data_IF_215899281607
#
_entry.id   IF_215899281607
#
_cell.length_a   1.000
_cell.length_b   1.000
_cell.length_c   1.000
_cell.angle_alpha   90.00
_cell.angle_beta   90.00
_cell.angle_gamma   90.00
#
_symmetry.space_group_name_H-M   'P 1'
#
loop_
_entity.id
_entity.type
_entity.pdbx_description
1 polymer ?
#
# COMPACT_ATOMS: atom_id res chain seq x y z
N UNK A 1 -40.81 -4.17 35.42
CA UNK A 1 -39.52 -4.58 35.49
C UNK A 1 -38.24 -4.96 36.45
N UNK A 2 -38.14 -5.81 37.09
CA UNK A 2 -37.93 -6.06 38.65
C UNK A 2 -36.30 -5.48 38.73
N UNK A 3 -35.95 -4.97 39.94
CA UNK A 3 -34.71 -4.10 39.91
C UNK A 3 -33.30 -5.10 39.54
N UNK A 4 -33.38 -6.60 40.24
CA UNK A 4 -32.88 -7.23 39.50
C UNK A 4 -32.82 -7.82 38.06
N UNK A 5 -33.48 -7.74 37.19
CA UNK A 5 -33.93 -7.55 35.71
C UNK A 5 -32.75 -6.27 35.24
N UNK A 6 -33.17 -5.42 35.60
CA UNK A 6 -32.18 -3.94 35.08
C UNK A 6 -31.19 -4.46 36.03
N UNK A 7 -30.58 -4.73 36.93
CA UNK A 7 -29.15 -4.80 37.10
C UNK A 7 -28.23 -5.87 36.00
N UNK A 8 -28.93 -6.83 36.03
CA UNK A 8 -28.28 -8.23 35.11
C UNK A 8 -28.47 -7.49 33.65
N UNK A 9 -29.36 -7.08 33.04
CA UNK A 9 -29.48 -6.12 31.45
C UNK A 9 -28.50 -5.27 31.31
N UNK A 10 -27.81 -4.21 33.35
CA UNK A 10 -27.13 -3.30 32.53
C UNK A 10 -25.54 -4.33 32.70
N UNK A 11 -25.58 -5.03 33.05
CA UNK A 11 -24.32 -6.01 33.19
C UNK A 11 -23.84 -6.14 32.20
N UNK A 12 -24.95 -6.72 31.30
CA UNK A 12 -24.56 -7.52 29.79
C UNK A 12 -24.51 -6.86 28.95
N UNK A 13 -25.06 -5.68 29.04
CA UNK A 13 -24.95 -4.71 27.84
C UNK A 13 -23.51 -4.31 28.03
N UNK A 14 -22.79 -3.89 29.64
CA UNK A 14 -21.67 -3.55 29.41
C UNK A 14 -20.47 -4.29 29.03
N UNK A 15 -20.85 -5.75 29.28
CA UNK A 15 -19.60 -6.75 28.86
C UNK A 15 -19.77 -6.66 27.18
N UNK A 16 -20.99 -6.36 27.00
CA UNK A 16 -21.09 -6.64 24.86
C UNK A 16 -20.37 -4.98 24.61
N UNK A 17 -20.77 -4.10 25.40
CA UNK A 17 -19.77 -2.60 24.99
C UNK A 17 -18.67 -2.73 24.99
N UNK A 18 -18.00 -3.31 26.23
CA UNK A 18 -16.90 -3.41 26.57
C UNK A 18 -15.87 -4.36 25.30
N UNK A 19 -16.46 -5.74 25.28
CA UNK A 19 -16.31 -6.72 24.19
C UNK A 19 -16.26 -5.69 22.36
N UNK A 20 -17.22 -5.20 22.55
CA UNK A 20 -17.16 -4.65 20.49
C UNK A 20 -16.30 -3.22 20.34
N UNK A 21 -15.26 -2.59 22.04
CA UNK A 21 -14.47 -1.67 21.60
C UNK A 21 -13.00 -2.33 21.44
N UNK A 22 -12.81 -3.88 22.01
CA UNK A 22 -11.64 -4.33 21.99
C UNK A 22 -11.63 -4.87 20.81
N UNK A 23 -12.50 -5.45 20.20
CA UNK A 23 -12.69 -5.89 18.88
C UNK A 23 -12.31 -5.07 18.07
N UNK A 24 -13.25 -3.78 17.99
CA UNK A 24 -12.65 -2.67 17.10
C UNK A 24 -11.18 -2.24 16.80
N UNK A 25 -10.46 -2.10 18.32
CA UNK A 25 -9.57 -1.97 18.82
C UNK A 25 -8.36 -2.78 18.24
N UNK A 26 -8.43 -3.78 18.24
CA UNK A 26 -7.78 -5.55 17.72
C UNK A 26 -8.11 -5.08 16.25
N UNK A 27 -8.90 -4.90 15.47
CA UNK A 27 -8.69 -4.98 14.22
C UNK A 27 -7.79 -3.24 13.45
N UNK A 28 -8.27 -2.41 14.21
CA UNK A 28 -7.41 -1.08 14.00
C UNK A 28 -5.84 -1.38 14.08
N UNK A 29 -5.28 -1.92 15.29
CA UNK A 29 -4.17 -2.49 15.47
C UNK A 29 -3.78 -3.21 14.46
N UNK A 30 -4.13 -4.11 13.95
CA UNK A 30 -3.68 -5.25 12.90
C UNK A 30 -3.72 -4.45 11.88
N UNK A 31 -4.79 -3.67 11.39
CA UNK A 31 -4.67 -2.84 9.84
C UNK A 31 -3.12 -1.79 10.11
N UNK A 32 -2.65 -0.95 11.59
CA UNK A 32 -1.79 -0.28 11.76
C UNK A 32 -0.47 -1.11 11.17
N UNK A 33 -0.32 -2.46 12.37
CA UNK A 33 0.69 -3.23 11.93
C UNK A 33 0.85 -3.38 10.79
N UNK A 34 -0.23 -4.10 9.57
CA UNK A 34 -0.12 -3.92 8.40
C UNK A 34 0.60 -3.08 6.98
N UNK A 35 0.01 -2.18 7.64
CA UNK A 35 0.29 -0.46 6.85
C UNK A 35 1.87 0.05 6.89
N UNK A 36 2.25 -0.54 8.44
CA UNK A 36 3.58 0.36 8.91
C UNK A 36 4.75 -1.10 8.26
N UNK A 37 4.44 -2.22 8.27
CA UNK A 37 5.22 -3.41 7.42
C UNK A 37 4.99 -3.26 5.79
N UNK A 38 4.12 -3.12 5.41
CA UNK A 38 4.18 -2.82 3.64
C UNK A 38 4.85 -1.49 3.81
N UNK A 39 4.89 -0.39 4.66
CA UNK A 39 5.85 0.98 4.53
C UNK A 39 7.71 0.29 4.72
N UNK A 40 7.56 -0.29 5.61
CA UNK A 40 8.91 -0.65 5.72
C UNK A 40 9.87 -1.77 4.79
N UNK A 41 8.60 -2.39 4.21
CA UNK A 41 9.07 -3.13 2.89
C UNK A 41 9.34 -2.36 1.67
N UNK A 42 8.35 -1.49 1.10
CA UNK A 42 8.61 -0.64 0.39
C UNK A 42 10.06 0.61 0.92
N UNK A 43 10.12 0.77 2.12
CA UNK A 43 11.35 1.92 1.89
C UNK A 43 12.38 0.89 1.98
N UNK A 44 12.26 -0.37 1.89
CA UNK A 44 13.69 -1.39 1.61
C UNK A 44 13.99 -1.37 0.13
N UNK A 45 12.70 -1.51 -0.58
CA UNK A 45 13.34 -0.88 -1.75
C UNK A 45 13.72 -0.18 -2.36
N UNK A 46 13.01 1.26 -1.71
CA UNK A 46 13.13 2.26 -2.21
C UNK A 46 14.85 2.48 -1.89
N UNK A 47 15.62 1.91 -0.84
CA UNK A 47 16.84 2.67 -0.71
C UNK A 47 17.27 1.51 -1.14
N UNK A 48 17.00 0.12 -1.63
CA UNK A 48 17.95 -0.66 -2.94
C UNK A 48 18.26 0.33 -4.08
N UNK A 49 16.81 0.73 -4.59
CA UNK A 49 17.09 1.42 -6.01
C UNK A 49 17.76 2.84 -5.51
N UNK A 50 18.01 3.19 -4.94
CA UNK A 50 18.67 4.91 -4.46
C UNK A 50 20.31 4.06 -4.74
N UNK A 51 20.75 3.17 -4.31
CA UNK A 51 21.94 2.36 -3.73
C UNK A 51 22.19 2.20 -4.99
N UNK A 52 21.73 1.23 -6.38
CA UNK A 52 21.21 1.35 -7.54
C UNK A 52 22.04 2.48 -8.42
N UNK A 53 21.09 3.19 -7.95
CA UNK A 53 21.36 4.74 -8.82
C UNK A 53 22.59 5.51 -8.45
N UNK A 54 22.77 5.13 -7.03
CA UNK A 54 24.05 5.74 -6.84
C UNK A 54 25.44 5.32 -7.48
N UNK A 55 25.42 3.10 -7.33
CA UNK A 55 26.21 2.50 -7.83
C UNK A 55 26.16 2.81 -9.37
N UNK A 56 25.40 2.93 -10.58
CA UNK A 56 25.13 2.37 -11.60
C UNK A 56 24.49 3.62 -12.56
N UNK A 57 24.21 4.84 -11.28
CA UNK A 57 23.77 6.16 -12.40
C UNK A 57 22.72 5.98 -13.09
N UNK A 58 21.96 4.73 -13.01
CA UNK A 58 20.34 4.71 -13.71
C UNK A 58 19.33 3.89 -12.84
N UNK A 59 18.29 3.76 -13.09
CA UNK A 59 17.06 2.87 -11.92
C UNK A 59 17.31 1.21 -12.62
N UNK A 60 17.70 0.67 -11.39
CA UNK A 60 17.75 -0.75 -11.76
C UNK A 60 16.08 -1.53 -13.06
N UNK A 61 16.54 -2.02 -13.35
CA UNK A 61 15.45 -2.86 -14.49
C UNK A 61 14.69 -3.65 -14.03
N UNK A 62 13.13 -3.74 -14.32
CA UNK A 62 12.28 -4.07 -13.45
C UNK A 62 12.28 -5.47 -13.25
N UNK A 63 13.04 -6.56 -13.95
CA UNK A 63 14.22 -8.11 -13.29
C UNK A 63 14.72 -8.14 -12.15
N UNK A 64 15.52 -6.60 -12.60
CA UNK A 64 16.13 -7.09 -10.69
C UNK A 64 15.04 -6.95 -9.75
N UNK A 65 14.41 -6.00 -9.82
CA UNK A 65 13.26 -5.90 -8.93
C UNK A 65 12.58 -7.06 -8.08
N UNK A 66 12.16 -7.94 -9.65
CA UNK A 66 11.71 -9.27 -9.25
C UNK A 66 12.07 -10.07 -8.38
N UNK A 67 13.95 -9.83 -8.54
CA UNK A 67 14.24 -11.02 -7.85
C UNK A 67 14.32 -10.82 -7.00
N UNK A 68 14.38 -9.44 -6.89
CA UNK A 68 15.14 -9.19 -4.79
C UNK A 68 13.31 -9.53 -4.29
N UNK A 69 12.46 -9.25 -4.88
CA UNK A 69 11.40 -8.85 -4.27
C UNK A 69 10.79 -9.59 -3.28
N UNK A 70 11.16 -10.90 -3.87
CA UNK A 70 11.26 -12.19 -2.21
C UNK A 70 11.80 -12.18 -1.03
N UNK A 71 13.05 -11.40 -0.96
CA UNK A 71 14.25 -11.38 -0.48
C UNK A 71 13.56 -9.91 0.48
N UNK A 72 12.31 -9.28 0.18
CA UNK A 72 11.93 -8.03 0.62
C UNK A 72 11.40 -8.40 2.17
N UNK A 73 12.13 -8.65 3.58
CA UNK A 73 11.46 -8.74 5.00
C UNK A 73 9.88 -7.94 4.64
N UNK A 74 8.97 -8.38 4.72
CA UNK A 74 7.85 -8.14 4.64
C UNK A 74 7.13 -7.92 3.28
N UNK A 75 8.02 -8.64 1.91
CA UNK A 75 6.88 -9.03 1.11
C UNK A 75 5.76 -9.64 0.71
N UNK A 76 5.59 -10.42 1.74
CA UNK A 76 3.82 -11.04 1.93
C UNK A 76 2.43 -10.16 2.22
N UNK A 77 3.10 -9.15 2.43
CA UNK A 77 2.45 -7.70 2.78
C UNK A 77 2.06 -6.79 1.90
N UNK A 78 3.21 -7.08 1.13
CA UNK A 78 3.22 -5.70 0.59
C UNK A 78 2.40 -6.28 -1.33
N UNK A 79 1.53 -7.13 -0.92
CA UNK A 79 1.21 -7.24 -2.27
C UNK A 79 1.47 -7.06 -3.96
N UNK A 80 1.03 -6.63 -4.65
CA UNK A 80 1.77 -6.76 -5.99
C UNK A 80 2.50 -5.78 -5.96
N UNK A 81 3.18 -5.36 -6.26
CA UNK A 81 4.21 -4.35 -6.50
C UNK A 81 4.79 -3.97 -7.81
N UNK A 82 3.91 -2.49 -8.45
CA UNK A 82 4.25 -2.34 -9.57
C UNK A 82 5.44 -1.44 -9.82
N UNK A 83 6.45 -1.45 -10.05
CA UNK A 83 7.50 -0.60 -10.30
C UNK A 83 7.71 -0.07 -11.92
N UNK A 84 7.61 1.37 -12.05
CA UNK A 84 7.31 2.54 -12.78
C UNK A 84 8.76 3.12 -13.33
N UNK A 85 10.12 2.46 -13.12
CA UNK A 85 11.29 3.22 -13.69
C UNK A 85 11.56 3.28 -15.40
N UNK A 86 10.64 2.20 -16.23
CA UNK A 86 10.62 2.14 -17.42
C UNK A 86 10.00 3.77 -18.18
N UNK A 87 9.30 4.31 -16.94
CA UNK A 87 8.75 5.13 -17.72
C UNK A 87 9.07 6.78 -17.36
N UNK A 88 10.14 6.74 -16.23
CA UNK A 88 10.35 7.82 -15.50
C UNK A 88 12.18 7.87 -16.42
N UNK A 89 12.20 9.24 -17.09
CA UNK A 89 13.53 9.85 -17.41
C UNK A 89 14.49 10.61 -16.34
N UNK A 90 15.50 10.84 -16.85
CA UNK A 90 16.42 12.08 -16.06
C UNK A 90 15.49 13.14 -15.41
N UNK A 91 14.74 13.89 -16.24
CA UNK A 91 13.91 15.10 -16.26
C UNK A 91 12.99 14.42 -14.78
N UNK A 92 12.73 12.93 -14.65
CA UNK A 92 11.64 13.02 -13.33
C UNK A 92 11.67 13.65 -12.44
N UNK A 93 10.79 14.55 -11.36
CA UNK A 93 10.80 15.12 -10.56
C UNK A 93 11.19 14.15 -9.11
N UNK A 94 11.23 14.38 -8.35
CA UNK A 94 11.32 13.91 -6.81
C UNK A 94 10.33 13.24 -6.39
N UNK A 95 8.83 13.67 -6.55
CA UNK A 95 7.44 13.90 -6.58
C UNK A 95 7.08 12.85 -7.31
N UNK A 96 7.39 12.17 -8.28
CA UNK A 96 6.92 11.19 -9.12
C UNK A 96 7.31 9.50 -8.57
N UNK A 97 6.23 9.09 -8.87
CA UNK A 97 5.83 7.90 -8.67
C UNK A 97 6.71 6.95 -9.31
N UNK A 98 7.67 6.35 -8.55
CA UNK A 98 9.05 4.86 -8.54
C UNK A 98 8.16 3.76 -8.49
N UNK A 99 7.38 3.59 -7.60
CA UNK A 99 7.02 2.23 -7.35
C UNK A 99 5.49 2.54 -6.13
N UNK A 100 4.67 1.48 -6.59
CA UNK A 100 3.94 1.30 -5.82
C UNK A 100 3.28 -0.11 -5.62
N UNK A 101 2.23 -0.35 -4.68
CA UNK A 101 1.97 -1.43 -4.42
C UNK A 101 -0.06 -1.04 -3.41
N UNK A 102 -0.92 -2.04 -4.28
CA UNK A 102 -2.31 -2.07 -3.92
C UNK A 102 -2.69 -2.70 -2.68
N UNK A 103 -3.11 -2.12 -1.26
CA UNK A 103 -2.94 -3.01 -0.49
C UNK A 103 -4.30 -3.02 -0.03
N UNK A 104 -4.81 -4.08 -0.20
CA UNK A 104 -6.37 -4.60 -0.62
C UNK A 104 -6.79 -5.39 0.63
N UNK A 105 -6.35 -5.02 1.71
CA UNK A 105 -6.78 -5.87 3.54
C UNK A 105 -8.23 -5.29 3.17
N UNK A 106 -9.26 -6.22 3.84
CA UNK A 106 -11.03 -5.69 4.08
C UNK A 106 -10.69 -5.50 5.56
N UNK A 107 -10.51 -3.89 6.28
CA UNK A 107 -10.30 -3.37 7.46
C UNK A 107 -12.08 -2.79 7.39
N UNK A 108 -12.93 -2.98 7.80
CA UNK A 108 -14.09 -2.30 8.26
C UNK A 108 -14.07 -0.81 8.76
N UNK A 109 -12.71 -0.09 8.62
CA UNK A 109 -12.63 1.23 9.34
C UNK A 109 -11.06 1.91 8.42
N UNK A 110 -10.45 1.17 7.83
CA UNK A 110 -8.90 1.78 7.49
C UNK A 110 -9.36 1.30 5.72
N UNK A 111 -9.64 3.00 5.01
CA UNK A 111 -9.76 2.93 3.89
C UNK A 111 -8.89 1.64 2.69
N UNK A 112 -9.12 1.05 1.80
CA UNK A 112 -8.05 0.69 0.79
C UNK A 112 -7.34 2.04 0.68
N UNK A 113 -5.81 1.25 0.05
CA UNK A 113 -4.98 2.95 -0.31
C UNK A 113 -4.03 1.94 -1.04
N UNK A 114 -2.80 2.69 -1.04
CA UNK A 114 -1.76 2.24 -1.71
C UNK A 114 -0.15 2.75 -0.75
N UNK A 115 0.62 1.89 -0.91
CA UNK A 115 2.18 2.21 -0.33
C UNK A 115 2.77 2.86 -1.80
N UNK A 116 3.56 3.38 -1.37
CA UNK A 116 3.98 4.23 -3.04
C UNK A 116 5.20 4.84 -2.25
N UNK A 117 6.15 4.32 -3.10
CA UNK A 117 8.05 4.65 -3.36
C UNK A 117 7.85 5.77 -4.74
N UNK A 118 8.28 6.90 -3.62
CA UNK A 118 8.87 8.14 -4.76
C UNK A 118 10.13 8.10 -5.23
N UNK A 119 10.55 8.35 -6.74
CA UNK A 119 11.94 8.19 -7.19
C UNK A 119 12.73 9.06 -6.12
N UNK A 120 12.64 9.90 -5.38
CA UNK A 120 13.70 9.91 -3.91
C UNK A 120 13.68 8.83 -3.05
N UNK A 121 13.17 8.31 -3.18
CA UNK A 121 12.86 6.74 -1.95
C UNK A 121 12.31 7.20 -1.00
N UNK A 122 11.53 8.66 -0.83
CA UNK A 122 10.06 8.72 0.18
C UNK A 122 9.41 7.75 0.04
N UNK A 123 8.66 7.30 1.24
CA UNK A 123 7.86 5.71 1.24
C UNK A 123 6.27 7.01 2.19
N UNK A 124 5.18 6.07 1.64
CA UNK A 124 4.02 7.22 2.01
C UNK A 124 2.86 6.57 2.02
N UNK A 125 2.21 6.71 2.21
CA UNK A 125 0.87 5.62 1.91
C UNK A 125 -0.25 6.45 1.25
N UNK A 126 -0.67 6.32 0.62
CA UNK A 126 -2.31 7.36 -0.15
C UNK A 126 -2.76 7.06 -0.36
N UNK A 127 -4.41 6.87 -0.27
CA UNK A 127 -5.65 7.36 -0.21
C UNK A 127 -5.79 6.59 -1.62
N UNK A 128 -6.54 5.99 -2.56
CA UNK A 128 -7.06 5.10 -3.62
C UNK A 128 -7.24 6.11 -4.74
N UNK A 129 -8.47 6.78 -4.25
CA UNK A 129 -8.30 8.41 -4.87
C UNK A 129 -7.61 9.22 -5.54
N UNK A 130 -6.70 9.15 -3.71
CA UNK A 130 -5.39 10.71 -3.84
C UNK A 130 -4.76 10.09 -5.16
N UNK A 131 -4.04 8.42 -5.27
CA UNK A 131 -3.54 7.94 -5.97
C UNK A 131 -3.82 7.57 -7.05
N UNK A 132 -4.74 7.78 -7.64
CA UNK A 132 -5.27 7.16 -9.32
C UNK A 132 -5.37 8.59 -9.69
N UNK A 133 -5.58 9.96 -9.30
CA UNK A 133 -5.67 11.46 -9.49
C UNK A 133 -4.31 10.98 -9.80
N UNK A 134 -2.89 11.09 -8.78
CA UNK A 134 -1.81 11.19 -8.52
C UNK A 134 -1.06 10.76 -10.00
N UNK A 135 -1.54 9.49 -9.93
CA UNK A 135 -1.13 8.67 -10.91
C UNK A 135 -1.59 9.12 -12.50
N UNK A 136 -2.43 9.32 -12.58
CA UNK A 136 -2.89 9.70 -13.92
C UNK A 136 -2.70 10.97 -14.41
N UNK A 137 -2.11 12.18 -13.66
CA UNK A 137 -1.38 13.37 -14.07
C UNK A 137 0.22 12.86 -13.99
N UNK A 138 0.69 12.15 -14.02
CA UNK A 138 2.02 11.70 -13.80
C UNK A 138 2.58 9.97 -15.01
N UNK A 139 1.21 9.70 -15.68
CA UNK A 139 1.06 8.66 -16.84
C UNK A 139 1.16 9.44 -17.73
N UNK A 140 2.31 8.78 -18.80
CA UNK A 140 2.22 9.10 -20.72
C UNK A 140 1.00 8.18 -21.07
N UNK A 141 0.61 9.02 -22.18
CA UNK A 141 -0.02 8.05 -23.26
C UNK A 141 0.35 6.69 -23.52
N UNK A 142 1.50 6.46 -23.49
CA UNK A 142 2.07 5.26 -24.05
C UNK A 142 2.21 4.23 -22.68
N UNK A 143 2.35 5.00 -21.37
CA UNK A 143 2.15 4.03 -20.38
C UNK A 143 0.58 3.42 -20.22
N UNK A 144 -0.51 4.31 -20.78
CA UNK A 144 -1.64 4.11 -20.32
C UNK A 144 -1.88 2.89 -21.25
N UNK A 145 -1.48 3.15 -22.46
CA UNK A 145 -2.10 2.23 -23.85
C UNK A 145 -1.32 1.13 -23.26
N UNK A 146 0.13 0.37 -22.71
CA UNK A 146 0.41 -0.65 -22.38
C UNK A 146 -0.66 -1.33 -21.05
N UNK A 147 -0.42 -0.40 -20.34
CA UNK A 147 -1.09 -0.68 -19.03
C UNK A 147 -2.55 -1.38 -19.71
N UNK A 148 -3.21 -0.82 -20.25
CA UNK A 148 -5.24 -1.28 -21.16
C UNK A 148 -4.54 -2.31 -22.19
N UNK A 149 -3.80 -2.18 -22.66
CA UNK A 149 -3.68 -3.23 -23.76
C UNK A 149 -3.07 -4.76 -23.00
N UNK A 150 -2.35 -4.50 -21.89
CA UNK A 150 -1.79 -6.05 -20.83
C UNK A 150 -3.45 -6.26 -20.04
N UNK A 151 -4.56 -5.61 -19.75
CA UNK A 151 -5.64 -5.72 -19.31
C UNK A 151 -6.39 -6.88 -20.82
N UNK A 152 -6.42 -7.57 -20.86
CA UNK A 152 -7.58 -8.19 -21.51
C UNK A 152 -8.81 -7.75 -21.16
N UNK A 153 -9.67 -7.05 -22.33
CA UNK A 153 -11.29 -6.95 -21.19
C UNK A 153 -11.52 -8.36 -20.80
N UNK A 154 -12.18 -7.62 -19.66
CA UNK A 154 -13.23 -8.80 -19.31
C UNK A 154 -13.77 -8.94 -20.39
N UNK A 155 -13.96 -10.53 -20.56
CA UNK A 155 -14.89 -10.70 -21.54
C UNK A 155 -16.25 -10.84 -20.44
N UNK A 156 -17.08 -9.92 -21.34
CA UNK A 156 -18.64 -9.48 -20.05
C UNK A 156 -19.20 -11.11 -21.15
#
# INVERSE_FOLDING_TARGET
MNRRQKTILRDFVTVVVITAIAVVALINFRDWVNRSEAKRGMKRLGKIVLQYRKDYGGLPPESYIANIREDLKGHVRLGEVRYRALWLDSDSTKDEILAYSEINYRPLLVGRGYVVVRVDGRVEWMGKKEFETLLAQQQSPEEIQMLSAGRLPAQQ
#
